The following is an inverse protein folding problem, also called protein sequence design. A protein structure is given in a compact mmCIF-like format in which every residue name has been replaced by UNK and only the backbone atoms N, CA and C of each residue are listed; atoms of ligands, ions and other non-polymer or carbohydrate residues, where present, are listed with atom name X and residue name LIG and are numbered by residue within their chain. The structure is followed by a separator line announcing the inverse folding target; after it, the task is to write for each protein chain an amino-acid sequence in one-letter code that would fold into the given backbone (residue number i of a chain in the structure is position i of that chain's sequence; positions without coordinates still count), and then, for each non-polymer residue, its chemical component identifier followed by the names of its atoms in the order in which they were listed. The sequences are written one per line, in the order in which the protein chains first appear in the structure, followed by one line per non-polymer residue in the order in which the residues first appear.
data_IF_892014566705
#
_entry.id   IF_892014566705
#
_cell.length_a   1.000
_cell.length_b   1.000
_cell.length_c   1.000
_cell.angle_alpha   90.00
_cell.angle_beta   90.00
_cell.angle_gamma   90.00
#
_symmetry.space_group_name_H-M   'P 1'
#
loop_
_entity.id
_entity.type
_entity.pdbx_description
1 polymer ?
#
# COMPACT_ATOMS: atom_id res chain seq x y z
N UNK A 1 21.04 8.77 -2.68
CA UNK A 1 19.33 9.68 -2.46
C UNK A 1 18.97 9.82 -1.14
N UNK A 2 18.69 11.04 -1.34
CA UNK A 2 18.45 11.78 0.15
C UNK A 2 17.15 10.98 1.15
N UNK A 3 16.99 10.66 2.08
CA UNK A 3 16.33 9.75 2.91
C UNK A 3 15.77 10.42 4.01
N UNK A 4 15.16 11.25 4.06
CA UNK A 4 14.89 12.47 5.57
C UNK A 4 14.36 11.47 6.81
N UNK A 5 13.62 10.48 6.22
CA UNK A 5 12.49 9.73 7.26
C UNK A 5 13.20 8.32 7.57
N UNK A 6 14.86 8.28 7.08
CA UNK A 6 15.17 7.13 7.22
C UNK A 6 15.12 6.32 8.92
N UNK A 7 14.73 5.45 9.63
CA UNK A 7 14.62 5.34 11.18
C UNK A 7 13.36 5.36 11.07
N UNK A 8 12.48 5.89 10.36
CA UNK A 8 11.23 6.08 10.86
C UNK A 8 10.26 4.58 10.58
N UNK A 9 9.73 4.16 11.55
CA UNK A 9 8.52 3.63 10.67
C UNK A 9 7.16 3.58 11.36
N UNK A 10 6.21 3.70 10.22
CA UNK A 10 5.06 3.92 10.01
C UNK A 10 4.00 2.90 9.74
N UNK A 11 2.83 2.82 10.78
CA UNK A 11 2.06 1.75 10.84
C UNK A 11 0.62 2.05 9.86
N UNK A 12 0.74 1.47 8.27
CA UNK A 12 -0.65 2.15 7.77
C UNK A 12 -1.31 1.71 7.81
N UNK A 13 -2.93 2.00 8.37
CA UNK A 13 -4.38 1.32 8.86
C UNK A 13 -5.10 2.05 7.31
N UNK A 14 -4.70 2.77 6.63
CA UNK A 14 -5.26 3.55 5.29
C UNK A 14 -5.55 2.23 4.42
N UNK A 15 -6.69 2.98 3.39
CA UNK A 15 -7.34 1.77 2.51
C UNK A 15 -7.36 3.25 1.15
N UNK A 16 -8.00 2.63 0.20
CA UNK A 16 -8.46 3.00 -0.78
C UNK A 16 -7.47 3.90 -1.42
N UNK A 17 -7.18 5.51 -1.90
CA UNK A 17 -6.38 6.03 -2.15
C UNK A 17 -5.68 7.27 -1.48
N UNK A 18 -6.68 8.36 -0.83
CA UNK A 18 -5.65 9.40 -0.12
C UNK A 18 -4.54 8.99 0.64
N UNK A 19 -5.10 8.33 2.26
CA UNK A 19 -4.25 7.70 2.89
C UNK A 19 -2.93 7.28 2.70
N UNK A 20 -3.04 5.81 1.51
CA UNK A 20 -2.17 4.91 1.18
C UNK A 20 -1.35 5.56 0.22
N UNK A 21 -1.81 6.78 -0.70
CA UNK A 21 -0.97 7.50 -1.44
C UNK A 21 0.03 8.97 -0.09
N UNK A 22 -1.06 9.15 0.59
CA UNK A 22 0.25 9.61 1.88
C UNK A 22 1.70 8.66 2.12
N UNK A 23 0.48 7.48 2.97
CA UNK A 23 2.12 6.85 3.35
C UNK A 23 3.17 6.42 2.01
N UNK A 24 2.90 5.80 0.88
CA UNK A 24 3.87 5.65 -0.24
C UNK A 24 4.53 6.94 -0.40
N UNK A 25 4.40 8.61 -0.30
CA UNK A 25 5.41 9.28 -0.09
C UNK A 25 6.29 8.83 1.32
N UNK A 26 5.91 9.04 2.26
CA UNK A 26 6.72 8.54 3.27
C UNK A 26 7.36 7.59 3.11
N UNK A 27 7.17 6.71 2.30
CA UNK A 27 8.15 5.27 1.67
C UNK A 27 9.13 5.78 0.99
N UNK A 28 9.02 6.70 -0.10
CA UNK A 28 9.38 7.04 -0.71
C UNK A 28 10.46 7.86 -0.32
N UNK A 29 10.55 8.95 1.11
CA UNK A 29 11.31 9.74 1.78
C UNK A 29 12.04 9.00 2.52
N UNK A 30 11.99 7.56 2.48
CA UNK A 30 12.33 6.75 3.82
C UNK A 30 12.49 5.77 4.84
N UNK A 31 10.74 6.30 4.98
CA UNK A 31 10.41 5.71 6.32
C UNK A 31 9.98 4.20 5.89
N UNK A 32 10.08 3.00 6.94
CA UNK A 32 9.73 1.92 6.80
C UNK A 32 8.21 1.34 7.18
N UNK A 33 7.62 1.92 6.24
CA UNK A 33 6.17 1.48 6.25
C UNK A 33 5.54 -0.14 6.09
N UNK A 34 4.73 -0.19 7.21
CA UNK A 34 3.74 -1.05 6.95
C UNK A 34 2.24 -0.90 6.77
N UNK A 35 1.61 -1.65 5.87
CA UNK A 35 1.01 -1.60 5.99
C UNK A 35 -0.42 -2.44 6.16
N UNK A 36 -1.01 -2.61 6.97
CA UNK A 36 -1.63 -3.32 7.88
C UNK A 36 -3.40 -3.64 6.99
N UNK A 37 -3.82 -4.40 6.78
CA UNK A 37 -4.68 -5.29 5.98
C UNK A 37 -5.28 -6.12 6.85
N UNK A 38 -6.86 -6.22 6.80
CA UNK A 38 -7.67 -7.58 7.14
C UNK A 38 -7.21 -8.57 6.48
N UNK A 39 -7.55 -9.79 6.88
CA UNK A 39 -7.20 -10.97 6.67
C UNK A 39 -8.01 -11.62 5.71
N UNK A 40 -9.73 -11.50 5.74
CA UNK A 40 -10.57 -11.31 5.29
C UNK A 40 -10.47 -10.56 3.34
N UNK A 41 -10.55 -9.78 3.30
CA UNK A 41 -10.59 -8.73 2.06
C UNK A 41 -8.78 -8.08 2.16
N UNK A 42 -8.34 -7.42 2.64
CA UNK A 42 -7.51 -6.57 2.48
C UNK A 42 -7.87 -4.95 1.87
N UNK A 43 -6.77 -4.24 1.50
CA UNK A 43 -7.52 -3.15 0.96
C UNK A 43 -8.27 -3.27 -0.34
N UNK A 44 -9.47 -2.49 -0.32
CA UNK A 44 -10.68 -2.60 -1.64
C UNK A 44 -10.06 -2.66 -2.98
N UNK A 45 -9.15 -1.47 -2.65
CA UNK A 45 -7.92 -1.05 -4.09
C UNK A 45 -8.09 -2.73 -4.72
N UNK A 46 -7.48 -3.65 -4.25
CA UNK A 46 -6.83 -4.41 -5.08
C UNK A 46 -7.32 -5.19 -6.08
N UNK A 47 -9.17 -5.35 -5.92
CA UNK A 47 -9.56 -5.85 -6.92
C UNK A 47 -10.50 -4.52 -7.92
N UNK A 48 -9.99 -3.52 -7.89
CA UNK A 48 -10.63 -2.50 -9.06
C UNK A 48 -10.05 -1.49 -9.27
N UNK A 49 -10.46 -1.19 -10.57
CA UNK A 49 -10.00 0.15 -11.39
C UNK A 49 -8.94 -0.07 -12.30
N UNK A 50 -8.61 0.12 -13.51
CA UNK A 50 -7.80 0.47 -13.87
C UNK A 50 -8.34 -1.09 -15.42
N UNK A 51 -7.86 -1.65 -16.68
CA UNK A 51 -8.14 -2.55 -17.30
C UNK A 51 -7.38 -3.42 -16.92
N UNK A 52 -6.47 -3.52 -16.01
CA UNK A 52 -5.57 -5.39 -15.77
C UNK A 52 -6.05 -6.19 -14.68
N UNK A 53 -7.18 -6.85 -15.75
CA UNK A 53 -8.44 -7.55 -15.31
C UNK A 53 -7.89 -9.01 -14.62
N UNK A 54 -6.69 -9.35 -14.89
CA UNK A 54 -6.24 -10.20 -14.18
C UNK A 54 -5.30 -10.20 -13.01
N UNK A 55 -5.01 -8.81 -12.74
CA UNK A 55 -4.56 -8.45 -11.32
C UNK A 55 -5.58 -8.37 -10.65
N UNK A 56 -6.66 -7.41 -11.07
CA UNK A 56 -7.51 -7.74 -10.12
C UNK A 56 -8.16 -8.57 -9.59
N UNK A 57 -8.71 -9.72 -10.30
CA UNK A 57 -8.81 -11.13 -9.91
C UNK A 57 -7.73 -11.56 -8.55
N UNK A 58 -6.59 -11.31 -9.15
CA UNK A 58 -5.50 -11.75 -7.61
C UNK A 58 -5.41 -10.98 -6.41
N UNK A 59 -5.50 -9.92 -6.69
CA UNK A 59 -5.48 -8.74 -5.34
C UNK A 59 -4.74 -7.97 -6.12
N UNK A 60 -4.23 -7.93 -7.09
CA UNK A 60 -3.24 -6.90 -7.77
C UNK A 60 -3.75 -5.78 -8.54
N UNK A 61 -4.58 -5.14 -8.58
CA UNK A 61 -4.80 -4.13 -9.61
C UNK A 61 -3.77 -3.09 -9.61
N UNK A 62 -3.79 -2.35 -11.00
CA UNK A 62 -3.42 -1.38 -11.27
C UNK A 62 -2.88 -0.48 -9.65
N UNK A 63 -4.22 0.32 -9.70
CA UNK A 63 -4.63 0.84 -8.63
C UNK A 63 -3.55 0.85 -7.51
N UNK A 64 -3.60 -0.46 -6.91
CA UNK A 64 -3.40 -0.64 -5.91
C UNK A 64 -1.75 -0.65 -5.38
N UNK A 65 -1.03 -1.70 -6.93
CA UNK A 65 0.07 -1.92 -7.03
C UNK A 65 1.11 -0.46 -7.13
N UNK A 66 0.18 0.78 -7.48
CA UNK A 66 0.65 2.43 -7.94
C UNK A 66 0.97 2.83 -6.41
N UNK A 67 0.34 2.48 -5.36
CA UNK A 67 0.83 3.30 -3.91
C UNK A 67 1.00 2.01 -2.83
N UNK A 68 1.14 0.69 -3.35
CA UNK A 68 1.76 -0.43 -2.16
C UNK A 68 3.33 -0.44 -2.90
N UNK A 69 3.55 -0.04 -3.77
CA UNK A 69 5.19 -0.06 -4.46
C UNK A 69 6.03 0.95 -2.85
N UNK A 70 6.83 -0.30 -2.29
CA UNK A 70 8.12 0.27 -1.30
C UNK A 70 7.44 0.14 0.44
N UNK A 71 5.92 -0.10 0.11
CA UNK A 71 5.15 -0.91 1.52
C UNK A 71 5.84 -2.47 1.79
N UNK A 72 5.87 -2.69 3.62
CA UNK A 72 5.73 -4.14 3.76
C UNK A 72 4.42 -4.24 3.82
N UNK A 73 3.48 -4.72 4.04
CA UNK A 73 2.53 -5.78 4.09
C UNK A 73 2.29 -6.85 5.82
N UNK A 74 1.27 -6.27 6.21
CA UNK A 74 0.73 -7.64 7.09
C UNK A 74 -0.69 -7.78 7.33
N UNK A 75 -1.10 -8.98 7.27
CA UNK A 75 -2.57 -9.05 7.36
C UNK A 75 -2.78 -9.68 8.68
N UNK A 76 -3.91 -9.05 9.30
CA UNK A 76 -4.34 -9.38 10.74
C UNK A 76 -5.90 -9.49 10.92
N UNK A 77 -6.31 -10.44 11.58
CA UNK A 77 -7.45 -10.29 11.97
C UNK A 77 -8.11 -9.25 12.81
#
# INVERSE_FOLDING_TARGET
MYKPLEGIKVLDFTHVLAGPACSYYLALLGADVIKVESVFKGDAMRHRGGTYEEGNLVGMSTPYLTQASGKRSIAID
#
